data_IF_619338557714
#
_entry.id   IF_619338557714
#
_cell.length_a   1.000
_cell.length_b   1.000
_cell.length_c   1.000
_cell.angle_alpha   90.00
_cell.angle_beta   90.00
_cell.angle_gamma   90.00
#
_symmetry.space_group_name_H-M   'P 1'
#
loop_
_entity.id
_entity.type
_entity.pdbx_description
1 polymer ?
#
# COMPACT_ATOMS: atom_id res chain seq x y z
N UNK A 1 1.84 11.63 -12.84
CA UNK A 1 0.54 11.15 -12.31
C UNK A 1 1.02 10.17 -10.71
N UNK A 2 0.42 10.57 -9.73
CA UNK A 2 1.02 9.55 -8.50
C UNK A 2 -0.39 8.98 -8.15
N UNK A 3 0.43 7.63 -8.04
CA UNK A 3 -0.11 6.86 -7.11
C UNK A 3 0.49 6.10 -6.01
N UNK A 4 -0.04 5.92 -4.81
CA UNK A 4 -0.01 5.37 -3.60
C UNK A 4 0.16 4.56 -2.88
N UNK A 5 0.97 3.27 -2.18
CA UNK A 5 0.46 2.36 -1.55
C UNK A 5 0.88 2.21 -0.59
N UNK A 6 -0.27 1.94 0.49
CA UNK A 6 -0.49 1.82 1.79
C UNK A 6 -0.40 0.59 2.22
N UNK A 7 0.66 0.18 2.63
CA UNK A 7 1.17 -1.49 3.26
C UNK A 7 2.21 -1.46 3.76
N UNK A 8 1.96 -2.77 4.78
CA UNK A 8 3.54 -3.06 5.93
C UNK A 8 4.71 -3.11 5.08
N UNK A 9 5.76 -2.65 5.89
CA UNK A 9 6.99 -1.95 4.99
C UNK A 9 7.77 -3.39 3.92
N UNK A 10 7.30 -4.57 4.34
CA UNK A 10 7.70 -5.96 3.26
C UNK A 10 7.67 -5.81 2.14
N UNK A 11 6.56 -4.76 1.64
CA UNK A 11 5.79 -4.61 0.10
C UNK A 11 6.80 -3.20 -0.61
N UNK A 12 7.48 -2.79 0.79
CA UNK A 12 8.39 -1.31 -0.47
C UNK A 12 8.32 -1.43 -1.71
N UNK A 13 9.82 -2.62 -1.63
CA UNK A 13 9.95 -2.78 -2.48
C UNK A 13 9.09 -3.29 -4.31
N UNK A 14 7.68 -4.18 -3.57
CA UNK A 14 6.53 -3.84 -4.48
C UNK A 14 6.34 -2.49 -5.32
N UNK A 15 5.97 -2.04 -4.35
CA UNK A 15 5.44 -0.20 -4.95
C UNK A 15 6.72 0.27 -5.61
N UNK A 16 8.27 0.09 -5.25
CA UNK A 16 9.23 0.85 -6.04
C UNK A 16 9.42 0.33 -7.45
N UNK A 17 8.77 -1.28 -7.68
CA UNK A 17 8.92 -1.72 -9.43
C UNK A 17 7.87 -1.40 -9.83
N UNK A 18 6.57 -0.85 -9.12
CA UNK A 18 5.64 0.01 -10.37
C UNK A 18 5.35 1.27 -10.29
N UNK A 19 6.66 2.42 -9.74
CA UNK A 19 6.92 3.55 -9.63
C UNK A 19 5.58 4.15 -8.46
N UNK A 20 5.14 3.34 -7.18
CA UNK A 20 4.49 3.92 -6.55
C UNK A 20 4.99 5.01 -5.33
N UNK A 21 4.63 5.69 -4.60
CA UNK A 21 5.10 6.27 -3.70
C UNK A 21 4.68 5.26 -2.31
N UNK A 22 5.38 5.17 -1.28
CA UNK A 22 5.02 4.16 -0.49
C UNK A 22 5.00 4.60 0.88
N UNK A 23 4.10 4.50 1.89
CA UNK A 23 3.60 4.55 2.88
C UNK A 23 3.48 3.37 3.70
N UNK A 24 4.35 3.03 4.65
CA UNK A 24 4.25 1.79 5.63
C UNK A 24 3.26 2.11 6.49
N UNK A 25 2.30 1.51 6.84
CA UNK A 25 1.60 0.79 7.67
C UNK A 25 1.50 -0.67 8.16
N UNK A 26 1.86 -0.81 10.13
CA UNK A 26 2.04 -2.45 10.21
C UNK A 26 0.85 -2.93 10.73
N UNK A 27 -0.36 -1.86 11.25
CA UNK A 27 -1.45 -2.38 12.33
C UNK A 27 -2.74 -1.46 11.25
N UNK A 28 -3.47 -1.65 11.93
CA UNK A 28 -4.94 -0.90 11.40
C UNK A 28 -4.76 0.58 12.19
N UNK A 29 -4.14 0.53 13.46
CA UNK A 29 -4.15 1.77 14.55
C UNK A 29 -3.16 2.49 13.84
N UNK A 30 -2.05 2.65 13.23
CA UNK A 30 -1.28 3.20 12.16
C UNK A 30 -2.07 3.35 10.66
N UNK A 31 -3.04 2.58 10.31
CA UNK A 31 -3.80 2.64 8.86
C UNK A 31 -4.30 4.04 8.53
N UNK A 32 -4.69 4.68 9.60
CA UNK A 32 -5.76 6.16 9.54
C UNK A 32 -4.20 7.04 9.35
N UNK A 33 -3.17 7.24 10.59
CA UNK A 33 -2.59 7.87 10.01
C UNK A 33 -1.34 7.89 8.74
N UNK A 34 -0.98 6.88 8.21
CA UNK A 34 -0.63 6.70 7.20
C UNK A 34 -1.76 6.75 6.43
N UNK A 35 -3.18 6.83 6.28
CA UNK A 35 -3.80 7.44 4.82
C UNK A 35 -3.52 8.92 4.30
N UNK A 36 -4.05 9.63 6.03
CA UNK A 36 -3.78 11.04 6.25
C UNK A 36 -2.58 11.59 5.64
N UNK A 37 -1.21 10.83 5.65
CA UNK A 37 0.48 11.50 5.02
C UNK A 37 0.54 11.02 3.84
N UNK A 38 -0.66 9.63 3.44
CA UNK A 38 -0.85 9.49 2.05
C UNK A 38 -1.17 11.26 1.04
N UNK A 39 -2.65 11.29 1.66
CA UNK A 39 -3.04 12.53 0.94
C UNK A 39 -2.31 13.28 0.60
N UNK A 40 -0.99 13.67 1.33
CA UNK A 40 -0.18 14.83 1.66
C UNK A 40 0.64 14.49 -0.15
N UNK A 41 0.86 13.42 -0.97
CA UNK A 41 1.16 13.23 -1.88
C UNK A 41 0.37 13.97 -3.08
N UNK A 42 -0.91 14.20 -2.96
CA UNK A 42 -2.09 14.64 -3.99
C UNK A 42 -2.07 13.13 -4.65
N UNK A 43 -2.45 12.14 -4.33
CA UNK A 43 -2.35 11.19 -5.26
C UNK A 43 -3.83 11.08 -5.71
N UNK A 44 -3.88 10.22 -7.22
CA UNK A 44 -5.28 9.79 -7.83
C UNK A 44 -5.74 8.75 -7.27
N UNK A 45 -4.97 7.61 -6.67
CA UNK A 45 -5.40 6.59 -6.19
C UNK A 45 -4.68 6.26 -4.97
N UNK A 46 -5.31 5.87 -4.12
CA UNK A 46 -4.27 4.86 -2.78
C UNK A 46 -4.86 3.27 -2.79
N UNK A 47 -3.65 2.48 -2.79
CA UNK A 47 -3.75 1.21 -2.92
C UNK A 47 -3.41 1.06 -1.34
N UNK A 48 -4.46 0.22 -0.75
CA UNK A 48 -4.41 -0.02 0.66
C UNK A 48 -4.47 -1.81 1.00
N UNK A 49 -3.54 -2.33 1.71
CA UNK A 49 -3.48 -4.07 2.17
C UNK A 49 -4.48 -3.80 2.83
N UNK A 50 -5.42 -4.75 2.61
CA UNK A 50 -7.09 -5.35 3.03
C UNK A 50 -6.62 -5.82 4.70
N UNK A 51 -5.53 -6.50 4.64
CA UNK A 51 -5.34 -7.14 5.68
C UNK A 51 -5.13 -6.29 6.83
N UNK A 52 -5.07 -4.95 6.68
CA UNK A 52 -4.79 -3.76 8.00
C UNK A 52 -6.20 -2.78 8.00
N UNK A 53 -7.45 -3.38 7.70
CA UNK A 53 -8.31 -2.52 7.23
C UNK A 53 -9.38 -3.56 8.47
N UNK A 54 -9.11 -4.54 8.56
CA UNK A 54 -10.31 -5.93 9.18
C UNK A 54 -10.17 -5.17 10.57
N UNK A 55 -8.75 -4.87 11.40
CA UNK A 55 -9.06 -4.07 12.46
C UNK A 55 -9.78 -2.79 13.08
N UNK A 56 -9.99 -1.96 12.19
CA UNK A 56 -10.45 -0.80 11.83
C UNK A 56 -11.41 -0.21 10.85
N UNK A 57 -12.28 -1.53 10.65
CA UNK A 57 -13.35 -1.07 8.95
C UNK A 57 -14.64 0.08 9.62
N UNK A 58 -14.43 0.23 10.69
CA UNK A 58 -15.67 1.17 10.86
C UNK A 58 -15.02 2.83 10.89
N UNK A 59 -13.71 3.17 11.62
CA UNK A 59 -13.02 4.12 11.24
C UNK A 59 -12.39 4.73 9.53
N UNK A 60 -12.09 3.10 9.06
CA UNK A 60 -11.76 3.07 7.63
C UNK A 60 -13.06 3.55 6.52
N UNK A 61 -14.43 2.86 6.78
CA UNK A 61 -15.37 3.47 5.97
C UNK A 61 -15.54 5.21 6.25
N UNK A 62 -15.57 5.35 7.58
CA UNK A 62 -16.06 7.16 8.15
C UNK A 62 -14.45 8.19 7.00
N UNK A 63 -13.62 7.49 7.44
CA UNK A 63 -12.26 8.42 6.67
C UNK A 63 -12.57 8.47 5.04
N UNK A 64 -12.97 7.18 4.47
CA UNK A 64 -13.40 7.17 2.70
C UNK A 64 -14.84 7.68 2.68
N UNK A 65 -15.74 8.04 3.33
CA UNK A 65 -16.57 9.03 3.44
C UNK A 65 -16.04 10.25 3.03
N UNK A 66 -15.39 10.82 4.48
CA UNK A 66 -14.60 12.17 4.53
C UNK A 66 -13.92 12.29 3.44
N UNK A 67 -13.30 11.95 3.35
CA UNK A 67 -12.39 11.71 1.77
C UNK A 67 -12.37 10.94 0.65
N UNK A 68 -13.58 11.55 0.23
CA UNK A 68 -14.01 11.12 -1.26
C UNK A 68 -12.97 10.91 -2.62
N UNK A 69 -12.22 12.12 -2.15
CA UNK A 69 -11.37 11.72 -3.58
C UNK A 69 -10.02 11.86 -2.59
N UNK A 70 -9.07 11.12 -3.09
CA UNK A 70 -8.32 10.22 -3.80
C UNK A 70 -9.15 8.66 -4.07
N UNK A 71 -9.45 7.80 -5.03
CA UNK A 71 -9.84 6.89 -4.81
C UNK A 71 -8.92 5.93 -4.23
N UNK A 72 -9.95 5.45 -3.56
CA UNK A 72 -9.19 3.99 -2.79
C UNK A 72 -9.25 3.04 -2.64
N UNK A 73 -8.66 1.90 -3.19
CA UNK A 73 -8.66 0.34 -3.79
C UNK A 73 -8.10 -0.23 -3.02
N UNK A 74 -8.79 -1.31 -2.33
CA UNK A 74 -8.52 -2.23 -1.46
C UNK A 74 -7.67 -3.29 -1.85
N UNK A 75 -6.39 -3.94 -1.43
CA UNK A 75 -5.73 -5.06 -2.21
C UNK A 75 -5.38 -5.68 -1.70
N UNK A 76 -5.57 -7.36 -2.11
CA UNK A 76 -5.16 -8.36 -1.18
C UNK A 76 -3.74 -8.32 -1.93
N UNK A 77 -2.78 -8.28 -0.88
CA UNK A 77 -1.49 -8.84 -0.91
C UNK A 77 -1.07 -9.81 -0.25
N UNK A 78 -0.99 -11.15 -1.52
CA UNK A 78 -0.36 -12.55 -0.89
C UNK A 78 0.96 -11.85 0.03
N UNK A 79 1.03 -13.09 1.33
CA UNK A 79 2.24 -12.69 1.81
C UNK A 79 3.44 -13.21 0.98
N UNK A 80 3.43 -13.96 0.73
CA UNK A 80 4.29 -14.86 -0.84
C UNK A 80 5.05 -14.26 -1.97
N UNK A 81 3.87 -13.10 -2.24
CA UNK A 81 4.21 -12.43 -3.20
C UNK A 81 5.21 -11.81 -2.92
N UNK A 82 6.54 -11.28 -1.98
CA UNK A 82 7.77 -10.78 -1.16
C UNK A 82 8.60 -12.29 -1.97
N UNK A 83 8.59 -13.47 -2.53
CA UNK A 83 9.12 -14.14 -3.01
C UNK A 83 9.30 -14.78 -4.35
N UNK A 84 8.79 -13.91 -5.15
CA UNK A 84 8.52 -13.79 -6.50
C UNK A 84 9.31 -12.73 -6.65
N UNK A 85 9.56 -11.69 -5.97
CA UNK A 85 10.51 -10.80 -6.94
C UNK A 85 11.69 -10.81 -6.53
N UNK A 86 12.18 -11.25 -5.28
CA UNK A 86 13.52 -12.04 -5.17
C UNK A 86 14.27 -13.27 -5.58
N UNK A 87 13.28 -13.61 -6.74
CA UNK A 87 13.91 -14.24 -8.04
C UNK A 87 14.56 -13.70 -9.75
N UNK A 88 13.86 -12.56 -9.29
CA UNK A 88 13.92 -11.62 -10.76
C UNK A 88 16.22 -10.78 -10.88
N UNK A 89 16.76 -11.04 -9.33
CA UNK A 89 18.20 -10.96 -9.02
C UNK A 89 18.82 -12.33 -9.36
N UNK A 90 18.24 -13.04 -9.73
CA UNK A 90 19.33 -14.63 -9.97
C UNK A 90 19.53 -15.32 -10.76
N UNK A 91 19.04 -14.51 -12.42
CA UNK A 91 19.14 -14.71 -13.51
C UNK A 91 19.73 -14.03 -14.72
N UNK A 92 20.26 -12.64 -13.58
CA UNK A 92 21.49 -11.95 -14.61
C UNK A 92 22.88 -11.87 -14.09
N UNK A 93 23.32 -12.93 -13.84
CA UNK A 93 24.38 -13.62 -13.71
C UNK A 93 25.01 -14.56 -13.79
N UNK A 94 24.99 -14.88 -15.04
CA UNK A 94 25.77 -15.79 -15.73
C UNK A 94 24.96 -16.37 -17.09
N UNK A 95 25.40 -15.91 -18.10
CA UNK A 95 25.91 -16.61 -19.18
C UNK A 95 26.61 -15.81 -20.44
#
# INVERSE_FOLDING_TARGET
>A
MVFVLVAPKRFKRLAELFNFKFVSAESGAELLSALRFALSFKPKTIFVAKGLIEEIEDEYKRFKFENPIPLIIEVDLPEDLTVILLRDKHDRVGY
#
